data_IF_295629679422
#
_entry.id   IF_295629679422
#
_cell.length_a   1.000
_cell.length_b   1.000
_cell.length_c   1.000
_cell.angle_alpha   90.00
_cell.angle_beta   90.00
_cell.angle_gamma   90.00
#
_symmetry.space_group_name_H-M   'P 1'
#
loop_
_entity.id
_entity.type
_entity.pdbx_description
1 polymer ?
#
# COMPACT_ATOMS: atom_id res chain seq x y z
N UNK A 1 11.12 -11.00 -16.09
CA UNK A 1 10.16 -10.32 -15.10
C UNK A 1 8.63 -10.05 -15.67
N UNK A 2 8.98 -9.46 -17.43
CA UNK A 2 8.33 -9.33 -18.11
C UNK A 2 6.72 -9.94 -18.38
N UNK A 3 6.60 -11.05 -17.89
CA UNK A 3 5.58 -12.04 -17.93
C UNK A 3 4.65 -11.95 -17.13
N UNK A 4 4.77 -11.62 -16.09
CA UNK A 4 3.17 -11.85 -14.71
C UNK A 4 3.13 -10.93 -15.10
N UNK A 5 3.28 -9.18 -15.34
CA UNK A 5 2.72 -8.11 -15.45
C UNK A 5 1.97 -7.72 -16.89
N UNK A 6 1.96 -8.58 -17.61
CA UNK A 6 1.14 -8.89 -18.85
C UNK A 6 0.26 -9.72 -18.69
N UNK A 7 0.30 -10.47 -17.66
CA UNK A 7 -0.66 -11.53 -17.59
C UNK A 7 -1.90 -11.03 -16.65
N UNK A 8 -1.09 -10.23 -15.83
CA UNK A 8 -2.48 -9.12 -14.88
C UNK A 8 -2.62 -8.18 -15.29
N UNK A 9 -2.23 -7.82 -16.45
CA UNK A 9 -2.98 -6.77 -16.87
C UNK A 9 -3.81 -6.98 -18.24
N UNK A 10 -3.64 -7.79 -18.69
CA UNK A 10 -4.54 -8.85 -20.00
C UNK A 10 -6.04 -9.50 -19.03
N UNK A 11 -5.64 -9.72 -17.93
CA UNK A 11 -6.79 -9.99 -17.15
C UNK A 11 -8.08 -9.12 -16.70
N UNK A 12 -7.07 -7.87 -15.94
CA UNK A 12 -8.19 -6.85 -15.75
C UNK A 12 -8.29 -5.71 -16.69
N UNK A 13 -8.17 -5.97 -17.80
CA UNK A 13 -8.43 -4.76 -19.03
C UNK A 13 -10.23 -5.58 -19.67
N UNK A 14 -10.54 -6.63 -19.24
CA UNK A 14 -11.99 -7.04 -19.57
C UNK A 14 -13.16 -6.32 -18.27
N UNK A 15 -13.31 -5.56 -17.61
CA UNK A 15 -14.04 -4.93 -16.61
C UNK A 15 -13.87 -3.70 -17.27
N UNK A 16 -15.39 -3.39 -17.21
CA UNK A 16 -15.76 -1.69 -17.76
C UNK A 16 -15.28 -0.45 -16.50
N UNK A 17 -15.22 -1.07 -15.26
CA UNK A 17 -14.76 -0.34 -14.24
C UNK A 17 -13.22 -0.49 -13.48
N UNK A 18 -12.49 -0.82 -14.60
CA UNK A 18 -10.81 -0.65 -14.37
C UNK A 18 -10.23 -0.10 -15.37
N UNK A 19 -9.22 0.78 -15.40
CA UNK A 19 -8.53 1.61 -15.88
C UNK A 19 -6.95 0.78 -15.71
N UNK A 20 -6.46 0.35 -16.79
CA UNK A 20 -4.97 -0.43 -17.05
C UNK A 20 -4.37 0.99 -17.68
N UNK A 21 -3.59 1.56 -17.26
CA UNK A 21 -2.48 2.86 -17.47
C UNK A 21 -1.15 2.08 -17.67
N UNK A 22 -0.76 2.55 -19.19
CA UNK A 22 0.68 2.39 -19.76
C UNK A 22 1.44 2.24 -18.48
N UNK A 23 2.81 1.87 -18.74
CA UNK A 23 4.30 1.78 -18.30
C UNK A 23 4.46 3.03 -17.74
N UNK A 24 4.51 3.34 -16.49
CA UNK A 24 4.95 4.70 -16.42
C UNK A 24 6.57 4.98 -15.29
N UNK A 25 6.79 6.38 -15.32
CA UNK A 25 8.21 6.90 -14.41
C UNK A 25 8.02 6.85 -13.09
N UNK A 26 8.48 6.26 -12.68
CA UNK A 26 8.27 6.41 -10.71
C UNK A 26 7.72 7.81 -10.22
N UNK A 27 8.30 8.73 -11.14
CA UNK A 27 7.67 10.04 -10.36
C UNK A 27 6.03 10.17 -10.94
N UNK A 28 5.89 9.82 -11.82
CA UNK A 28 4.29 9.70 -12.81
C UNK A 28 3.38 8.77 -11.49
N UNK A 29 3.60 7.53 -11.37
CA UNK A 29 3.62 6.63 -10.21
C UNK A 29 2.90 6.77 -8.94
N UNK A 30 4.01 8.03 -8.57
CA UNK A 30 3.93 8.67 -7.24
C UNK A 30 2.80 10.22 -7.48
N UNK A 31 2.90 10.28 -8.63
CA UNK A 31 1.43 10.94 -8.19
C UNK A 31 0.16 10.35 -8.57
N UNK A 32 -0.19 9.54 -9.31
CA UNK A 32 -1.39 8.45 -9.30
C UNK A 32 -1.22 8.32 -7.69
N UNK A 33 -0.30 7.73 -7.38
CA UNK A 33 -0.63 7.47 -5.67
C UNK A 33 -1.04 8.36 -4.95
N UNK A 34 -0.68 9.54 -5.25
CA UNK A 34 -1.49 10.34 -4.26
C UNK A 34 -2.90 11.38 -4.92
N UNK A 35 -3.09 11.07 -6.05
CA UNK A 35 -4.27 10.92 -6.39
C UNK A 35 -5.33 10.26 -5.99
N UNK A 36 -4.78 8.44 -5.20
CA UNK A 36 -5.27 8.05 -4.88
C UNK A 36 -6.28 7.94 -3.58
N UNK A 37 -7.50 7.40 -3.23
CA UNK A 37 -7.89 7.33 -1.48
C UNK A 37 -7.44 5.58 -1.08
N UNK A 38 -7.15 4.90 -2.18
CA UNK A 38 -6.75 3.38 -1.58
C UNK A 38 -5.86 3.29 -2.58
N UNK A 39 -4.92 2.67 -1.80
CA UNK A 39 -3.64 2.06 -3.16
C UNK A 39 -3.57 0.40 -2.82
N UNK A 40 -3.78 -0.41 -3.59
CA UNK A 40 -3.54 -1.88 -3.14
C UNK A 40 -2.03 -2.34 -3.24
N UNK A 41 -1.40 -3.25 -2.49
CA UNK A 41 -0.35 -4.18 -2.56
C UNK A 41 -0.31 -5.47 -2.15
N UNK A 42 0.46 -6.07 -2.77
CA UNK A 42 0.50 -7.85 -2.38
C UNK A 42 1.89 -7.56 -2.43
N UNK A 43 1.69 -8.51 -1.41
CA UNK A 43 3.85 -8.89 -1.79
C UNK A 43 3.59 -10.82 -1.13
N UNK A 44 3.64 -11.33 -2.07
CA UNK A 44 3.64 -12.83 -1.42
C UNK A 44 5.05 -13.41 -0.77
N UNK A 45 6.57 -13.00 -1.27
CA UNK A 45 7.27 -13.75 -1.22
C UNK A 45 8.09 -12.55 -0.36
N UNK A 46 7.84 -11.36 0.60
CA UNK A 46 8.85 -10.30 0.71
C UNK A 46 7.43 -10.26 2.63
N UNK A 47 7.65 -11.35 3.28
CA UNK A 47 7.28 -11.23 4.52
C UNK A 47 8.00 -10.99 5.60
N UNK A 48 9.15 -10.02 5.68
CA UNK A 48 9.77 -9.30 6.46
C UNK A 48 10.34 -7.84 6.38
N UNK A 49 9.28 -7.50 5.38
CA UNK A 49 9.74 -6.31 5.00
C UNK A 49 8.19 -5.30 4.79
N UNK A 50 8.75 -3.84 4.60
CA UNK A 50 7.55 -3.13 3.81
C UNK A 50 7.67 -2.53 2.43
N UNK A 51 6.87 -3.24 1.70
CA UNK A 51 7.32 -2.70 0.11
C UNK A 51 7.22 -1.08 -0.07
N UNK A 52 8.11 -0.19 -0.76
CA UNK A 52 8.20 1.23 -0.89
C UNK A 52 6.45 1.61 -1.18
N UNK A 53 5.76 0.86 -2.40
CA UNK A 53 4.41 0.83 -2.67
C UNK A 53 3.50 1.56 -0.99
N UNK A 54 3.82 0.79 -0.59
CA UNK A 54 2.79 0.84 0.94
C UNK A 54 3.37 2.38 1.75
N UNK A 55 4.49 2.39 2.39
CA UNK A 55 5.11 3.82 2.38
C UNK A 55 4.75 4.96 1.59
N UNK A 56 4.95 4.91 0.28
CA UNK A 56 4.41 5.91 -0.80
C UNK A 56 3.07 6.54 -0.66
N UNK A 57 2.34 5.33 -0.69
CA UNK A 57 0.78 5.48 -0.17
C UNK A 57 0.56 6.47 0.97
N UNK A 58 1.02 5.61 1.80
CA UNK A 58 0.76 6.05 3.40
C UNK A 58 1.33 8.07 3.91
N UNK A 59 2.59 7.82 2.98
CA UNK A 59 2.96 9.27 2.65
C UNK A 59 2.67 10.40 2.25
N UNK A 60 1.73 9.77 0.85
CA UNK A 60 0.81 10.57 0.02
C UNK A 60 -0.40 11.03 0.81
N UNK A 61 -0.90 9.83 1.75
CA UNK A 61 -2.37 10.23 2.24
C UNK A 61 -3.27 9.59 1.74
N UNK A 62 -2.91 8.24 1.08
CA UNK A 62 -3.53 7.26 0.87
C UNK A 62 -3.80 6.20 1.94
N UNK A 63 -4.97 5.46 1.73
CA UNK A 63 -4.75 4.50 2.74
C UNK A 63 -4.27 2.90 2.27
N UNK A 64 -3.00 2.74 2.58
CA UNK A 64 -2.84 0.99 2.29
C UNK A 64 -4.13 0.16 2.42
N UNK A 65 -3.75 -0.81 1.32
CA UNK A 65 -4.57 -2.18 1.06
C UNK A 65 -3.34 -3.35 1.20
N UNK A 66 -3.12 -3.91 2.03
CA UNK A 66 -2.14 -4.83 1.84
C UNK A 66 -1.77 -6.07 2.77
N UNK A 67 -1.88 -7.22 2.55
CA UNK A 67 -1.01 -8.32 2.95
C UNK A 67 -0.11 -8.31 4.19
N UNK A 68 0.17 -8.67 5.51
CA UNK A 68 1.24 -8.00 6.22
C UNK A 68 2.26 -9.07 6.51
N UNK A 69 2.84 -8.55 6.81
CA UNK A 69 4.77 -8.65 7.19
C UNK A 69 4.97 -8.59 8.45
N UNK A 70 6.12 -9.14 8.97
CA UNK A 70 6.55 -8.91 10.33
C UNK A 70 6.95 -8.07 10.56
N UNK A 71 7.36 -6.36 9.29
CA UNK A 71 7.75 -5.47 10.06
C UNK A 71 6.53 -4.58 9.88
N UNK A 72 5.57 -4.94 8.88
CA UNK A 72 4.43 -4.03 9.16
C UNK A 72 3.71 -4.06 10.60
N UNK A 73 3.60 -5.75 10.98
CA UNK A 73 2.51 -6.08 12.37
C UNK A 73 3.68 -5.39 13.57
N UNK A 74 4.98 -4.85 13.34
CA UNK A 74 6.19 -3.95 14.47
C UNK A 74 5.58 -2.56 14.06
N UNK A 75 4.99 -2.03 13.04
CA UNK A 75 5.18 -0.67 13.02
C UNK A 75 3.82 -0.10 12.52
N UNK A 76 3.12 -0.79 12.07
CA UNK A 76 2.14 -0.34 11.85
C UNK A 76 0.39 -1.07 12.38
N UNK A 77 -0.68 -0.72 12.97
CA UNK A 77 -1.47 -1.52 13.24
C UNK A 77 -2.46 -1.56 12.38
N UNK A 78 -2.14 -2.99 12.00
CA UNK A 78 -3.60 -3.65 11.77
C UNK A 78 -5.36 -2.60 11.42
N UNK A 79 -5.64 -2.33 10.83
CA UNK A 79 -7.01 -1.87 10.40
C UNK A 79 -7.80 -0.31 11.34
N UNK A 80 -6.64 0.10 11.81
CA UNK A 80 -6.11 1.38 12.13
C UNK A 80 -5.11 2.58 10.95
N UNK A 81 -3.91 1.35 10.63
CA UNK A 81 -3.28 2.84 9.96
C UNK A 81 -3.11 2.20 8.44
N UNK A 82 -3.24 0.72 8.29
CA UNK A 82 -3.64 0.57 7.33
C UNK A 82 -4.66 -0.84 6.91
N UNK A 83 -5.43 -1.38 5.89
CA UNK A 83 -6.30 -2.08 5.72
C UNK A 83 -5.27 -3.53 5.23
N UNK A 84 -5.28 -4.56 6.34
CA UNK A 84 -4.71 -5.84 6.48
C UNK A 84 -5.83 -6.50 5.46
N UNK A 85 -5.14 -7.33 5.27
CA UNK A 85 -5.74 -8.65 4.66
C UNK A 85 -5.04 -9.80 4.09
N UNK A 86 -5.41 -11.15 4.24
CA UNK A 86 -4.57 -12.26 4.37
C UNK A 86 -4.48 -13.08 3.04
N UNK A 87 -3.61 -13.60 2.43
CA UNK A 87 -3.66 -14.58 1.24
C UNK A 87 -4.28 -15.59 1.27
N UNK A 88 -4.09 -16.19 2.24
CA UNK A 88 -5.08 -17.40 2.75
C UNK A 88 -6.66 -17.06 2.57
N UNK A 89 -7.45 -16.04 2.88
CA UNK A 89 -8.17 -16.00 2.81
C UNK A 89 -8.69 -14.88 1.62
N UNK A 90 -8.13 -14.68 0.50
CA UNK A 90 -8.34 -13.47 -0.90
C UNK A 90 -9.55 -13.21 -1.15
N UNK A 91 -10.03 -14.80 -0.85
CA UNK A 91 -11.85 -14.37 -0.99
C UNK A 91 -12.44 -13.67 -0.17
N UNK A 92 -12.36 -13.47 1.41
CA UNK A 92 -12.50 -12.51 2.35
C UNK A 92 -12.33 -10.76 1.83
N UNK A 93 -11.54 -10.40 0.80
CA UNK A 93 -11.11 -9.33 0.74
C UNK A 93 -12.35 -8.28 -0.29
N UNK A 94 -12.91 -8.81 -0.66
CA UNK A 94 -14.28 -8.40 -1.22
C UNK A 94 -15.46 -7.83 -0.38
N UNK A 95 -15.76 -8.04 0.84
CA UNK A 95 -16.20 -7.92 2.11
C UNK A 95 -15.48 -7.20 3.01
N UNK A 96 -14.30 -7.12 3.29
CA UNK A 96 -13.49 -6.29 3.68
C UNK A 96 -13.46 -4.56 3.00
N UNK A 97 -13.13 -4.65 1.84
CA UNK A 97 -13.13 -3.38 0.89
C UNK A 97 -14.54 -2.82 1.26
N UNK A 98 -15.58 -3.77 0.89
CA UNK A 98 -17.14 -3.18 1.32
C UNK A 98 -17.24 -2.61 2.53
N UNK A 99 -16.68 -3.17 3.58
CA UNK A 99 -16.65 -2.65 5.13
C UNK A 99 -15.96 -0.91 5.13
N UNK A 100 -14.15 -1.33 4.16
CA UNK A 100 -13.95 -0.11 5.14
C UNK A 100 -13.62 1.18 4.17
N UNK A 101 -14.18 0.98 2.56
CA UNK A 101 -13.89 1.62 1.71
C UNK A 101 -15.09 2.68 1.84
N UNK A 102 -15.89 2.42 1.80
CA UNK A 102 -17.26 3.33 1.88
C UNK A 102 -17.11 4.55 3.32
N UNK A 103 -16.66 4.54 4.05
CA UNK A 103 -16.19 4.79 5.28
C UNK A 103 -15.54 5.81 5.23
N UNK A 104 -15.57 7.17 5.01
CA UNK A 104 -14.98 8.21 4.49
C UNK A 104 -14.49 8.73 6.06
N UNK A 105 -14.81 8.77 7.18
CA UNK A 105 -13.94 8.90 8.26
C UNK A 105 -13.24 8.00 9.12
N UNK A 106 -13.31 7.06 8.86
CA UNK A 106 -12.05 5.27 8.81
C UNK A 106 -11.21 5.92 7.80
N UNK A 107 -11.33 6.08 6.58
CA UNK A 107 -10.09 6.77 5.38
C UNK A 107 -9.19 7.80 6.02
N UNK A 108 -10.35 9.00 6.49
CA UNK A 108 -9.46 10.29 6.76
C UNK A 108 -8.54 9.63 8.16
N UNK A 109 -9.31 9.27 9.23
CA UNK A 109 -8.11 8.89 10.26
C UNK A 109 -7.45 7.90 10.57
N UNK A 110 -7.51 7.02 9.45
CA UNK A 110 -6.07 5.59 9.21
C UNK A 110 -5.22 6.55 8.05
N UNK A 111 -5.45 7.42 6.91
CA UNK A 111 -4.38 8.26 6.53
C UNK A 111 -3.76 9.90 7.04
N UNK A 112 -4.46 9.88 8.03
CA UNK A 112 -3.72 10.38 9.29
C UNK A 112 -2.63 9.83 10.02
N UNK A 113 -2.94 8.86 10.79
CA UNK A 113 -2.62 8.14 11.61
C UNK A 113 -1.15 7.34 10.94
N UNK A 114 -1.12 6.85 9.53
CA UNK A 114 -0.40 6.63 8.84
C UNK A 114 0.52 7.33 8.49
N UNK A 115 0.58 8.69 8.13
CA UNK A 115 1.13 10.03 7.71
C UNK A 115 1.93 10.05 8.58
N UNK A 116 1.63 10.38 9.90
CA UNK A 116 2.27 10.51 10.56
C UNK A 116 3.05 9.86 11.22
N UNK A 117 2.87 8.59 11.11
CA UNK A 117 3.83 7.33 11.47
C UNK A 117 4.64 7.25 10.41
N UNK A 118 4.63 7.18 9.20
CA UNK A 118 5.95 7.03 8.00
C UNK A 118 6.54 7.76 7.63
N UNK A 119 6.75 9.04 8.78
CA UNK A 119 7.96 9.76 8.53
C UNK A 119 8.84 9.90 8.83
N UNK A 120 8.89 8.44 10.10
CA UNK A 120 10.14 7.98 10.20
C UNK A 120 10.58 7.11 9.26
N UNK A 121 10.21 6.99 8.64
CA UNK A 121 11.04 5.70 7.44
C UNK A 121 11.08 6.49 5.52
N UNK A 122 11.44 8.38 6.67
CA UNK A 122 12.59 8.78 5.33
C UNK A 122 13.50 8.45 4.57
N UNK A 123 14.44 8.37 3.84
CA UNK A 123 15.69 8.46 3.55
C UNK A 123 16.68 9.06 4.51
N UNK A 124 16.21 10.53 5.05
CA UNK A 124 16.77 11.27 5.73
C UNK A 124 16.90 10.58 7.05
N UNK A 125 15.78 9.85 7.69
CA UNK A 125 15.76 9.62 8.95
C UNK A 125 17.06 8.16 9.31
N UNK A 126 16.46 7.54 8.01
CA UNK A 126 17.11 6.14 7.63
C UNK A 126 19.03 6.11 7.72
N UNK A 127 19.61 7.27 7.18
CA UNK A 127 20.76 7.69 7.13
C UNK A 127 20.95 8.42 8.43
N UNK A 128 20.26 8.82 9.13
CA UNK A 128 20.74 9.30 10.41
C UNK A 128 20.67 8.37 11.35
N UNK A 129 19.95 7.13 11.58
CA UNK A 129 19.81 5.96 12.30
C UNK A 129 21.10 5.60 11.88
N UNK A 130 21.49 5.46 10.32
CA UNK A 130 22.54 4.45 10.11
C UNK A 130 23.93 5.10 10.52
N UNK A 131 24.32 6.53 10.99
CA UNK A 131 25.26 7.47 11.27
C UNK A 131 25.50 6.71 13.29
N UNK A 132 24.28 6.60 13.65
CA UNK A 132 24.86 6.45 15.22
C UNK A 132 24.58 4.97 15.43
N UNK A 133 24.79 4.27 14.24
CA UNK A 133 25.36 2.64 14.35
C UNK A 133 27.10 2.23 13.81
N UNK A 134 27.25 3.62 13.72
CA UNK A 134 28.65 3.67 12.73
C UNK A 134 29.45 3.72 13.35
#
# INVERSE_FOLDING_TARGET
MSMSVHYIVSGIGEFSNVTVLPQMSYRDSLSAIAESAFVLNVMPWFKSGIHDRVLNAMYNGAVSITDSSSMMDTCFTPQQDYIAYSLDRIEALPDLLNTYVPDEDFRAQTAARAFAKVQNFTFAKQAEYIRTIL
#
